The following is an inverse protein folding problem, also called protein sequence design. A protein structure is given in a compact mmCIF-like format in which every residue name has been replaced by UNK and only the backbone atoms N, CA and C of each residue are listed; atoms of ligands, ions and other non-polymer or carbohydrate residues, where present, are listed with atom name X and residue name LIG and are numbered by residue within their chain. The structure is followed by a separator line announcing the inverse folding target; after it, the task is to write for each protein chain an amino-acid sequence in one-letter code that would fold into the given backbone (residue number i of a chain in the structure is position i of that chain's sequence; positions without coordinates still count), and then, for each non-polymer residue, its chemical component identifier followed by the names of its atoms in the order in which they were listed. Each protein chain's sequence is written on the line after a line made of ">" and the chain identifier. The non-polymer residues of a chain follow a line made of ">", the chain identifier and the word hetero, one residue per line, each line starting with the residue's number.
data_IF_927569392333
#
_entry.id   IF_927569392333
#
_cell.length_a   1.000
_cell.length_b   1.000
_cell.length_c   1.000
_cell.angle_alpha   90.00
_cell.angle_beta   90.00
_cell.angle_gamma   90.00
#
_symmetry.space_group_name_H-M   'P 1'
#
loop_
_entity.id
_entity.type
_entity.pdbx_description
1 polymer ?
#
# COMPACT_ATOMS: atom_id res chain seq x y z
N UNK A 1 -20.32 -7.81 -8.17
CA UNK A 1 -18.91 -7.90 -8.22
C UNK A 1 -18.86 -7.65 -9.92
N UNK A 2 -17.58 -7.29 -10.81
CA UNK A 2 -17.71 -7.41 -11.98
C UNK A 2 -16.78 -8.61 -12.25
N UNK A 3 -17.21 -9.19 -13.38
CA UNK A 3 -16.29 -10.50 -13.55
C UNK A 3 -15.06 -9.85 -13.95
N UNK A 4 -13.85 -11.08 -14.03
CA UNK A 4 -12.49 -10.99 -13.61
C UNK A 4 -12.14 -10.30 -15.42
N UNK A 5 -12.86 -10.97 -16.29
CA UNK A 5 -12.65 -10.53 -17.55
C UNK A 5 -13.32 -9.18 -18.35
N UNK A 6 -14.52 -9.05 -17.41
CA UNK A 6 -14.75 -7.76 -17.76
C UNK A 6 -14.07 -6.56 -17.02
N UNK A 7 -13.40 -6.75 -16.00
CA UNK A 7 -12.73 -5.60 -15.24
C UNK A 7 -11.34 -5.58 -15.90
N UNK A 8 -10.57 -6.51 -16.31
CA UNK A 8 -9.69 -6.50 -17.52
C UNK A 8 -9.61 -5.94 -18.57
N UNK A 9 -10.90 -5.81 -19.37
CA UNK A 9 -11.70 -5.50 -20.56
C UNK A 9 -11.53 -3.77 -20.50
N UNK A 10 -12.31 -3.35 -19.05
CA UNK A 10 -12.42 -2.11 -18.60
C UNK A 10 -10.54 -1.25 -18.31
N UNK A 11 -9.71 -1.91 -17.51
CA UNK A 11 -8.51 -1.19 -17.32
C UNK A 11 -7.94 -1.38 -18.77
N UNK A 12 -8.11 -2.13 -19.42
CA UNK A 12 -7.07 -1.93 -21.14
C UNK A 12 -7.96 -0.69 -21.76
N UNK A 13 -9.14 -0.75 -21.36
CA UNK A 13 -9.63 0.64 -22.31
C UNK A 13 -9.38 1.53 -21.77
N UNK A 14 -9.31 1.51 -20.32
CA UNK A 14 -8.89 3.15 -20.01
C UNK A 14 -7.53 3.18 -20.07
N UNK A 15 -6.94 2.41 -20.11
CA UNK A 15 -5.19 2.80 -20.29
C UNK A 15 -5.02 2.98 -21.45
N UNK A 16 -5.99 2.42 -22.85
CA UNK A 16 -5.73 2.72 -24.35
C UNK A 16 -6.12 4.33 -24.00
N UNK A 17 -7.35 4.86 -23.74
CA UNK A 17 -7.46 6.36 -23.40
C UNK A 17 -6.71 7.44 -22.67
N UNK A 18 -6.24 6.99 -21.93
CA UNK A 18 -4.90 7.34 -21.71
C UNK A 18 -4.16 8.12 -22.26
N UNK A 19 -3.63 6.89 -22.99
CA UNK A 19 -2.29 7.26 -24.00
C UNK A 19 -2.49 7.60 -25.01
N UNK A 20 -3.90 7.80 -25.78
CA UNK A 20 -4.29 8.25 -26.97
C UNK A 20 -4.80 9.73 -26.20
N UNK A 21 -5.04 10.12 -25.63
CA UNK A 21 -5.21 11.55 -24.95
C UNK A 21 -4.87 11.86 -23.95
N UNK A 22 -3.55 11.58 -24.00
CA UNK A 22 -2.56 12.60 -22.46
C UNK A 22 -3.74 12.46 -21.29
N UNK A 23 -4.40 11.56 -20.67
CA UNK A 23 -4.96 12.42 -19.85
C UNK A 23 -4.35 11.70 -18.28
N UNK A 24 -4.47 11.69 -17.40
CA UNK A 24 -4.04 11.24 -16.35
C UNK A 24 -5.39 10.81 -15.67
N UNK A 25 -5.19 9.81 -14.92
CA UNK A 25 -6.02 8.83 -14.04
C UNK A 25 -6.10 8.82 -12.70
N UNK A 26 -7.03 9.26 -11.80
CA UNK A 26 -6.73 9.24 -10.57
C UNK A 26 -7.49 7.66 -9.92
N UNK A 27 -7.12 6.72 -9.70
CA UNK A 27 -7.22 4.87 -9.74
C UNK A 27 -7.48 4.99 -7.88
N UNK A 28 -8.77 5.05 -6.80
CA UNK A 28 -8.67 4.63 -5.87
C UNK A 28 -9.10 2.94 -5.64
N UNK A 29 -8.55 2.12 -5.15
CA UNK A 29 -8.64 0.29 -5.36
C UNK A 29 -8.44 -0.16 -4.12
N UNK A 30 -8.44 -1.17 -3.73
CA UNK A 30 -8.43 -1.96 -2.59
C UNK A 30 -7.20 -2.75 -3.46
N UNK A 31 -7.22 -3.17 -4.83
CA UNK A 31 -6.55 -4.14 -5.62
C UNK A 31 -4.70 -3.92 -5.88
N UNK A 32 -4.35 -4.64 -4.89
CA UNK A 32 -2.55 -4.31 -5.71
C UNK A 32 -2.52 -4.94 -7.09
N UNK A 33 -3.09 -5.79 -7.18
CA UNK A 33 -2.59 -6.43 -8.43
C UNK A 33 -2.98 -5.35 -9.70
N UNK A 34 -4.45 -4.49 -9.57
CA UNK A 34 -4.83 -3.43 -10.82
C UNK A 34 -3.71 -2.41 -10.13
N UNK A 35 -3.12 -2.07 -9.24
CA UNK A 35 -2.66 -1.03 -8.77
C UNK A 35 -1.45 -1.25 -9.87
N UNK A 36 -0.78 -2.50 -9.44
CA UNK A 36 0.90 -2.98 -10.46
C UNK A 36 0.53 -2.39 -12.08
N UNK A 37 -0.50 -2.89 -12.49
CA UNK A 37 -0.61 -2.38 -13.94
C UNK A 37 -1.24 -1.80 -14.27
N UNK A 38 -1.35 -0.85 -13.65
CA UNK A 38 -2.40 0.95 -14.10
C UNK A 38 -2.00 1.47 -13.14
N UNK A 39 -1.11 1.73 -12.48
CA UNK A 39 -0.35 3.43 -11.62
C UNK A 39 0.95 3.40 -12.27
N UNK A 40 1.38 4.58 -12.37
CA UNK A 40 2.57 4.51 -12.35
C UNK A 40 3.06 5.25 -11.22
N UNK A 41 2.34 5.75 -10.09
CA UNK A 41 2.88 6.65 -9.11
C UNK A 41 1.10 5.99 -7.37
N UNK A 42 2.22 5.86 -6.68
CA UNK A 42 1.04 5.22 -5.77
C UNK A 42 1.07 5.88 -4.37
N UNK A 43 0.00 6.39 -3.86
CA UNK A 43 -0.46 6.57 -1.98
C UNK A 43 -0.99 5.51 -1.54
N UNK A 44 -0.40 4.94 -0.57
CA UNK A 44 -1.08 3.82 0.27
C UNK A 44 -1.55 4.50 1.32
N UNK A 45 -2.44 4.32 1.62
CA UNK A 45 -3.25 4.99 2.82
C UNK A 45 -4.03 4.00 3.82
N UNK A 46 -3.83 4.22 5.50
CA UNK A 46 -4.46 3.88 6.28
C UNK A 46 -5.33 4.87 7.03
N UNK A 47 -6.69 4.66 7.09
CA UNK A 47 -7.16 5.78 9.00
C UNK A 47 -7.38 7.08 8.57
N UNK A 48 -7.05 7.41 6.59
CA UNK A 48 -7.23 8.84 6.39
C UNK A 48 -6.35 9.20 6.04
N UNK A 49 -4.97 9.05 6.50
CA UNK A 49 -3.72 8.81 6.28
C UNK A 49 -3.00 8.27 5.31
N UNK A 50 -2.01 8.97 4.78
CA UNK A 50 -0.82 8.70 3.68
C UNK A 50 0.02 7.75 4.70
N UNK A 51 0.43 6.23 4.46
CA UNK A 51 1.49 6.24 5.12
C UNK A 51 2.80 5.69 4.44
N UNK A 52 2.53 5.31 2.97
CA UNK A 52 3.88 5.11 1.96
C UNK A 52 3.27 5.92 1.07
N UNK A 53 4.22 6.30 0.18
CA UNK A 53 4.05 6.60 -1.25
C UNK A 53 5.14 7.09 -2.04
N UNK A 54 5.03 6.49 -3.58
CA UNK A 54 6.10 6.20 -4.56
C UNK A 54 5.92 6.00 -5.95
N UNK A 55 6.67 5.74 -6.77
CA UNK A 55 6.79 5.01 -8.32
C UNK A 55 6.22 3.81 -7.83
N UNK A 56 5.26 3.12 -8.40
CA UNK A 56 5.11 1.81 -8.63
C UNK A 56 6.19 0.37 -8.70
N UNK A 57 6.42 0.60 -9.19
CA UNK A 57 7.61 -0.27 -8.96
C UNK A 57 8.71 0.06 -7.80
N UNK A 58 9.17 1.15 -7.18
CA UNK A 58 10.19 0.78 -6.27
C UNK A 58 9.42 1.24 -4.85
N UNK A 59 7.77 1.27 -4.96
CA UNK A 59 7.18 0.67 -3.92
C UNK A 59 7.27 -0.58 -3.39
N UNK A 60 6.77 -1.11 -4.44
CA UNK A 60 6.52 -2.85 -4.53
C UNK A 60 7.93 -3.31 -4.14
N UNK A 61 8.98 -3.19 -4.60
CA UNK A 61 10.34 -4.02 -4.66
C UNK A 61 11.13 -3.31 -3.16
N UNK A 62 10.65 -2.21 -3.00
CA UNK A 62 11.63 -1.22 -1.89
C UNK A 62 10.34 -1.29 -0.50
N UNK A 63 9.67 -1.52 -0.17
CA UNK A 63 8.36 -1.04 0.69
C UNK A 63 9.08 -1.05 1.56
N UNK A 64 8.22 0.22 2.51
CA UNK A 64 9.40 0.65 3.96
C UNK A 64 8.35 0.27 4.95
N UNK A 65 6.63 0.60 4.70
CA UNK A 65 6.07 0.82 6.13
C UNK A 65 5.47 -0.57 6.27
N UNK A 66 5.29 -0.84 7.18
CA UNK A 66 4.81 -2.24 7.81
C UNK A 66 3.61 -2.81 7.40
N UNK A 67 2.40 -1.73 7.06
CA UNK A 67 0.90 -1.77 6.11
C UNK A 67 1.55 -2.61 5.46
N UNK A 68 2.12 -1.71 4.34
CA UNK A 68 2.32 -1.73 3.05
C UNK A 68 2.95 -3.34 2.47
N UNK A 69 3.30 -3.50 3.21
CA UNK A 69 4.43 -5.14 3.20
C UNK A 69 3.39 -5.50 3.36
N UNK A 70 2.56 -5.78 4.32
CA UNK A 70 1.57 -6.54 4.71
C UNK A 70 0.33 -6.38 4.16
N UNK A 71 -0.14 -5.81 3.17
CA UNK A 71 -0.95 -6.01 1.56
C UNK A 71 -0.36 -6.65 0.97
N UNK A 72 1.06 -6.05 0.11
CA UNK A 72 1.51 -6.96 -0.42
C UNK A 72 1.53 -8.47 -0.16
N UNK A 73 1.91 -9.00 1.18
CA UNK A 73 1.66 -9.97 1.19
C UNK A 73 0.63 -10.88 1.45
N UNK A 74 -0.57 -10.37 1.33
CA UNK A 74 -1.60 -10.82 1.33
C UNK A 74 -2.02 -11.16 -0.51
N UNK A 75 -1.78 -10.59 -1.47
CA UNK A 75 -1.81 -11.13 -2.76
C UNK A 75 -1.73 -12.55 -2.73
N UNK A 76 -2.42 -13.15 -3.50
CA UNK A 76 -2.15 -14.14 -3.41
C UNK A 76 -0.73 -14.74 -4.61
N UNK A 77 -0.01 -15.24 -4.57
CA UNK A 77 0.85 -15.80 -5.61
C UNK A 77 0.48 -17.43 -6.09
N UNK A 78 0.27 -16.77 -7.53
CA UNK A 78 0.06 -18.23 -8.09
C UNK A 78 1.07 -19.12 -8.46
N UNK A 79 2.01 -19.21 -8.17
CA UNK A 79 3.01 -20.36 -7.87
C UNK A 79 3.06 -21.13 -6.73
N UNK A 80 2.44 -21.12 -5.49
CA UNK A 80 2.02 -21.58 -4.27
C UNK A 80 1.00 -21.97 -3.43
N UNK A 81 0.66 -23.47 -3.70
CA UNK A 81 -0.63 -23.60 -3.08
C UNK A 81 -0.25 -22.88 -1.39
N UNK A 82 -1.07 -21.84 -0.87
CA UNK A 82 -0.73 -21.55 0.14
C UNK A 82 -2.29 -21.81 1.29
N UNK A 83 -2.58 -22.80 1.68
CA UNK A 83 -3.66 -23.22 2.64
C UNK A 83 -4.15 -21.94 3.61
N UNK A 84 -3.86 -20.75 3.59
CA UNK A 84 -4.17 -19.71 3.85
C UNK A 84 -3.48 -18.40 3.52
N UNK A 85 -4.22 -17.36 3.03
CA UNK A 85 -4.05 -16.06 2.61
C UNK A 85 -3.63 -15.68 4.06
N UNK A 86 -2.01 -14.07 3.83
CA UNK A 86 -2.12 -13.90 4.97
C UNK A 86 -3.29 -12.41 5.26
N UNK A 87 -3.83 -12.39 6.58
CA UNK A 87 -4.74 -11.38 6.32
C UNK A 87 -3.41 -10.70 7.88
N UNK A 88 -3.51 -9.46 7.19
CA UNK A 88 -3.14 -8.27 8.89
C UNK A 88 -4.00 -8.64 9.76
N UNK A 89 -3.37 -8.64 11.05
CA UNK A 89 -4.07 -9.12 11.60
C UNK A 89 -4.85 -7.92 12.67
N UNK A 90 -6.11 -7.92 13.68
CA UNK A 90 -6.56 -6.86 14.54
C UNK A 90 -6.89 -5.64 13.71
N UNK A 91 -8.13 -5.32 14.01
CA UNK A 91 -9.13 -4.38 13.61
C UNK A 91 -8.64 -3.11 13.28
N UNK A 92 -9.24 -2.65 12.15
CA UNK A 92 -8.40 -1.05 11.69
C UNK A 92 -9.62 0.13 12.95
N UNK A 93 -8.70 1.10 13.65
CA UNK A 93 -9.15 1.92 14.52
C UNK A 93 -10.18 2.30 14.29
N UNK A 94 -11.28 3.18 15.09
CA UNK A 94 -12.25 3.72 14.88
C UNK A 94 -11.56 5.32 13.92
N UNK A 95 -12.29 6.11 13.24
CA UNK A 95 -11.65 7.47 12.48
C UNK A 95 -11.97 8.28 13.56
N UNK A 96 -12.93 8.06 14.52
CA UNK A 96 -13.32 9.13 15.65
C UNK A 96 -12.14 9.44 16.67
N UNK A 97 -11.75 10.71 16.64
CA UNK A 97 -11.04 11.17 17.43
C UNK A 97 -9.20 9.99 17.38
N UNK A 98 -8.98 9.75 16.47
CA UNK A 98 -7.49 9.52 16.26
C UNK A 98 -6.45 10.17 17.02
N UNK A 99 -5.80 9.05 18.06
CA UNK A 99 -4.52 9.60 18.35
C UNK A 99 -3.75 10.10 17.52
N UNK A 100 -2.96 11.07 18.26
CA UNK A 100 -1.68 11.61 17.68
C UNK A 100 -0.76 10.75 17.55
N UNK A 101 -0.59 9.52 17.25
CA UNK A 101 0.48 8.48 17.08
C UNK A 101 0.43 7.81 15.56
N UNK A 102 1.04 6.77 15.24
CA UNK A 102 0.62 5.81 14.14
C UNK A 102 -0.25 5.24 14.11
N UNK A 103 -1.66 5.30 13.05
CA UNK A 103 -2.68 4.61 13.47
C UNK A 103 -2.47 3.12 13.04
N UNK A 104 -1.05 2.39 11.92
CA UNK A 104 -1.24 1.00 12.22
C UNK A 104 -0.41 0.69 13.24
N UNK A 105 -0.21 1.30 14.13
CA UNK A 105 0.73 1.00 15.64
C UNK A 105 0.08 -0.33 16.09
N UNK A 106 -0.92 -0.51 16.41
CA UNK A 106 -1.78 -1.68 17.30
C UNK A 106 -1.70 -2.64 16.27
N UNK A 107 -1.61 -2.28 15.11
CA UNK A 107 -1.83 -4.08 14.27
C UNK A 107 -0.17 -3.91 13.70
N UNK A 108 0.93 -3.38 14.08
CA UNK A 108 1.97 -3.55 13.47
C UNK A 108 2.71 -3.98 14.32
N UNK A 109 3.02 -5.75 13.56
CA UNK A 109 4.29 -6.74 14.28
C UNK A 109 5.26 -6.01 14.57
N UNK A 110 5.33 -5.00 14.03
CA UNK A 110 7.47 -4.39 13.93
C UNK A 110 7.00 -3.19 14.99
N UNK A 111 6.03 -2.72 15.96
CA UNK A 111 5.71 -1.72 16.69
C UNK A 111 7.07 -1.49 17.90
N UNK A 112 7.86 -0.81 17.83
CA UNK A 112 8.67 -0.23 18.95
C UNK A 112 7.86 1.11 20.00
N UNK A 113 8.66 0.99 20.99
CA UNK A 113 8.50 2.18 22.01
C UNK A 113 8.07 3.60 21.36
N UNK A 114 8.72 4.15 20.43
CA UNK A 114 8.76 5.52 19.70
C UNK A 114 7.70 5.99 18.97
N UNK A 115 7.00 4.28 18.81
CA UNK A 115 5.82 4.94 17.65
C UNK A 115 4.72 5.25 18.36
N UNK A 116 4.56 5.17 19.87
CA UNK A 116 3.64 5.73 20.98
C UNK A 116 3.80 7.16 20.62
N UNK A 117 4.77 8.09 20.47
CA UNK A 117 5.02 9.37 20.49
C UNK A 117 4.16 9.82 19.24
N UNK A 118 4.67 11.17 18.81
CA UNK A 118 3.56 12.10 17.51
C UNK A 118 3.45 11.30 16.27
N UNK A 119 2.53 11.55 15.48
CA UNK A 119 2.30 10.96 14.41
C UNK A 119 3.54 10.82 13.39
N UNK A 120 4.51 9.76 12.75
CA UNK A 120 5.71 9.66 11.68
C UNK A 120 5.00 11.29 10.76
N UNK A 121 6.00 11.93 10.45
CA UNK A 121 5.79 12.81 9.07
C UNK A 121 6.04 12.09 8.14
N UNK A 122 5.89 12.33 6.63
CA UNK A 122 6.45 11.26 5.10
C UNK A 122 7.93 11.50 5.43
N UNK A 123 8.80 10.84 5.77
CA UNK A 123 10.31 11.00 5.09
C UNK A 123 10.50 10.67 3.68
N UNK A 124 11.37 11.35 3.17
CA UNK A 124 11.84 10.72 1.73
C UNK A 124 12.99 9.81 1.75
N UNK A 125 12.93 8.91 1.52
CA UNK A 125 13.75 7.71 1.32
C UNK A 125 14.58 7.79 -0.22
N UNK A 126 14.56 7.79 -1.32
CA UNK A 126 14.76 8.04 -2.66
C UNK A 126 14.16 9.56 -3.34
N UNK A 127 14.27 9.80 -4.41
CA UNK A 127 13.86 10.77 -5.31
C UNK A 127 11.95 11.01 -5.35
N UNK A 128 11.40 9.43 -5.45
CA UNK A 128 9.86 9.30 -5.35
C UNK A 128 9.26 8.94 -4.12
N UNK A 129 10.45 8.08 -3.32
CA UNK A 129 9.62 6.94 -2.52
C UNK A 129 9.39 7.90 -0.93
N UNK A 130 8.12 7.79 -0.61
CA UNK A 130 8.39 8.71 1.04
C UNK A 130 7.45 7.70 1.69
N UNK A 131 8.11 7.59 3.08
CA UNK A 131 7.04 6.70 3.93
C UNK A 131 7.39 7.66 5.36
N UNK A 132 6.03 7.42 6.12
CA UNK A 132 5.20 7.82 7.47
C UNK A 132 5.47 6.52 8.75
N UNK A 133 6.84 6.30 8.56
CA UNK A 133 6.84 5.06 9.44
C UNK A 133 8.46 5.95 10.88
N UNK A 134 8.39 5.50 12.07
CA UNK A 134 9.42 5.56 12.75
C UNK A 134 10.72 4.51 12.13
N UNK A 135 9.87 3.84 12.10
CA UNK A 135 11.18 2.23 11.86
C UNK A 135 12.39 2.77 10.87
N UNK A 136 13.45 2.48 11.45
CA UNK A 136 14.83 3.21 10.58
C UNK A 136 15.43 1.72 9.16
N UNK A 137 14.76 1.02 10.16
CA UNK A 137 14.95 -0.11 8.42
C UNK A 137 13.93 -1.19 8.60
N UNK A 138 12.92 -0.69 7.64
CA UNK A 138 11.47 -1.80 7.57
C UNK A 138 12.27 -2.64 6.53
N UNK A 139 13.27 -4.03 7.15
CA UNK A 139 13.58 -4.67 5.82
C UNK A 139 12.43 -5.17 5.08
N UNK A 140 13.14 -6.02 3.65
CA UNK A 140 12.37 -6.73 2.63
C UNK A 140 11.60 -7.38 3.21
N UNK A 141 10.38 -6.95 2.79
CA UNK A 141 9.35 -8.55 3.14
C UNK A 141 9.69 -9.47 2.27
N UNK A 142 10.88 -10.51 2.75
CA UNK A 142 11.18 -11.53 1.96
C UNK A 142 12.31 -12.14 2.47
N UNK A 143 12.61 -11.50 3.67
CA UNK A 143 14.03 -12.63 3.93
C UNK A 143 13.70 -12.99 5.47
#
# INVERSE_FOLDING_TARGET
>A
ALDVTIQAQILKLMKQLRDQRGTSILLITHNMGVVAQMCDYVYVMYAGKVMEQGETFELFEHTRHPYTAGLLKAIPRMNYQVERLYSIPGQVPNPINLPNYCYFRDRCEMRVHECAGEYPCLRRYSDTHYVACRLENVRKAGD
#
